data_IF_791427171968
#
_entry.id   IF_791427171968
#
_cell.length_a   1.000
_cell.length_b   1.000
_cell.length_c   1.000
_cell.angle_alpha   90.00
_cell.angle_beta   90.00
_cell.angle_gamma   90.00
#
_symmetry.space_group_name_H-M   'P 1'
#
loop_
_entity.id
_entity.type
_entity.pdbx_description
1 polymer ?
#
# COMPACT_ATOMS: atom_id res chain seq x y z
N UNK A 1 -8.58 19.06 -32.54
CA UNK A 1 -9.08 18.03 -31.72
C UNK A 1 -8.74 16.84 -31.98
N UNK A 2 -7.74 16.36 -33.02
CA UNK A 2 -6.92 14.69 -32.77
C UNK A 2 -5.64 14.89 -32.08
N UNK A 3 -5.37 15.95 -31.15
CA UNK A 3 -4.01 15.76 -30.43
C UNK A 3 -3.99 15.55 -28.64
N UNK A 4 -4.70 15.86 -28.22
CA UNK A 4 -4.98 15.21 -27.70
C UNK A 4 -5.69 14.02 -26.85
N UNK A 5 -5.95 12.75 -27.85
CA UNK A 5 -6.43 11.83 -27.90
C UNK A 5 -4.84 10.82 -27.55
N UNK A 6 -3.33 11.20 -28.24
CA UNK A 6 -2.62 10.33 -28.52
C UNK A 6 -1.38 10.79 -27.00
N UNK A 7 -1.71 11.61 -26.28
CA UNK A 7 -0.86 12.43 -24.88
C UNK A 7 -1.39 12.02 -23.74
N UNK A 8 -2.49 11.44 -23.60
CA UNK A 8 -3.39 10.64 -23.08
C UNK A 8 -3.41 9.09 -22.59
N UNK A 9 -2.77 8.46 -24.10
CA UNK A 9 -2.12 7.49 -24.29
C UNK A 9 -1.18 6.97 -23.79
N UNK A 10 0.28 8.10 -23.62
CA UNK A 10 1.41 7.73 -23.31
C UNK A 10 1.84 8.05 -22.00
N UNK A 11 0.57 8.81 -21.24
CA UNK A 11 0.85 8.69 -19.81
C UNK A 11 0.23 7.37 -19.01
N UNK A 12 -0.62 6.56 -19.95
CA UNK A 12 -0.86 5.37 -19.45
C UNK A 12 0.45 3.90 -19.22
N UNK A 13 1.55 4.58 -19.93
CA UNK A 13 2.79 3.94 -20.26
C UNK A 13 3.96 4.03 -19.03
N UNK A 14 4.00 5.31 -18.71
CA UNK A 14 4.86 5.26 -17.40
C UNK A 14 4.64 4.57 -15.89
N UNK A 15 3.42 5.47 -15.19
CA UNK A 15 2.68 4.28 -14.57
C UNK A 15 3.22 2.72 -14.40
N UNK A 16 2.97 2.39 -15.73
CA UNK A 16 3.66 0.97 -16.33
C UNK A 16 4.34 0.71 -16.09
N UNK A 17 5.55 1.54 -15.81
CA UNK A 17 6.91 1.12 -15.32
C UNK A 17 7.61 0.92 -13.83
N UNK A 18 6.63 1.83 -12.81
CA UNK A 18 6.08 1.31 -11.63
C UNK A 18 5.86 0.23 -10.92
N UNK A 19 5.01 -0.18 -12.42
CA UNK A 19 4.47 -1.29 -11.97
C UNK A 19 5.04 -2.78 -12.88
N UNK A 20 5.94 -2.01 -14.05
CA UNK A 20 7.31 -3.47 -14.52
C UNK A 20 8.42 -3.53 -13.13
N UNK A 21 8.51 -2.76 -12.30
CA UNK A 21 9.50 -2.53 -10.73
C UNK A 21 8.93 -3.65 -9.70
N UNK A 22 7.60 -3.61 -9.96
CA UNK A 22 6.57 -4.30 -9.23
C UNK A 22 6.46 -5.86 -9.48
N UNK A 23 6.67 -6.09 -10.79
CA UNK A 23 5.72 -7.42 -11.38
C UNK A 23 7.26 -8.65 -11.29
N UNK A 24 8.79 -7.83 -11.01
CA UNK A 24 9.56 -8.28 -12.11
C UNK A 24 10.29 -8.88 -10.27
N UNK A 25 10.24 -8.34 -9.01
CA UNK A 25 10.96 -8.39 -7.46
C UNK A 25 10.51 -8.92 -6.35
N UNK A 26 8.90 -8.49 -6.92
CA UNK A 26 7.67 -8.71 -5.73
C UNK A 26 6.32 -9.59 -6.15
N UNK A 27 5.85 -10.53 -5.43
CA UNK A 27 4.79 -11.10 -5.62
C UNK A 27 3.45 -10.34 -5.68
N UNK A 28 2.56 -11.08 -6.26
CA UNK A 28 1.29 -10.07 -6.66
C UNK A 28 -0.18 -11.01 -6.41
N UNK A 29 -0.81 -10.25 -5.73
CA UNK A 29 -2.37 -10.60 -5.42
C UNK A 29 -3.26 -10.33 -6.66
N UNK A 30 -4.28 -10.42 -6.99
CA UNK A 30 -5.43 -9.78 -7.60
C UNK A 30 -6.33 -9.81 -6.60
N UNK A 31 -7.26 -8.59 -6.65
CA UNK A 31 -8.22 -8.53 -5.28
C UNK A 31 -9.41 -7.93 -5.97
N UNK A 32 -10.36 -8.54 -5.40
CA UNK A 32 -12.12 -8.29 -5.89
C UNK A 32 -12.42 -6.92 -5.31
N UNK A 33 -12.58 -6.59 -4.44
CA UNK A 33 -12.78 -5.42 -3.56
C UNK A 33 -11.33 -4.86 -2.61
N UNK A 34 -10.49 -3.68 -2.99
CA UNK A 34 -9.58 -3.41 -2.68
C UNK A 34 -10.09 -2.61 -1.43
N UNK A 35 -11.57 -2.06 -0.66
CA UNK A 35 -11.63 -1.50 0.24
C UNK A 35 -11.68 -2.73 1.84
N UNK A 36 -11.97 -3.59 1.54
CA UNK A 36 -12.64 -4.43 2.58
C UNK A 36 -11.23 -5.50 2.59
N UNK A 37 -10.55 -5.75 1.21
CA UNK A 37 -9.01 -6.37 1.38
C UNK A 37 -8.23 -5.84 2.38
N UNK A 38 -7.91 -4.78 2.27
CA UNK A 38 -7.00 -3.58 3.26
C UNK A 38 -7.11 -3.45 4.78
N UNK A 39 -8.39 -3.48 4.82
CA UNK A 39 -8.78 -3.52 6.18
C UNK A 39 -8.81 -4.77 6.90
N UNK A 40 -9.39 -5.93 6.07
CA UNK A 40 -8.60 -7.04 6.65
C UNK A 40 -7.10 -7.50 6.83
N UNK A 41 -6.07 -7.00 6.15
CA UNK A 41 -4.76 -7.07 6.25
C UNK A 41 -4.33 -6.23 7.20
N UNK A 42 -5.06 -5.25 7.31
CA UNK A 42 -4.44 -4.12 9.22
C UNK A 42 -4.70 -5.38 9.97
N UNK A 43 -6.05 -5.37 10.04
CA UNK A 43 -6.56 -6.40 11.05
C UNK A 43 -5.89 -7.59 11.20
N UNK A 44 -5.16 -8.34 10.39
CA UNK A 44 -4.73 -9.56 10.27
C UNK A 44 -3.15 -8.93 10.71
N UNK A 45 -2.40 -8.36 10.48
CA UNK A 45 -1.02 -7.36 10.17
C UNK A 45 -1.18 -6.94 12.03
N UNK A 46 -2.36 -6.28 12.59
CA UNK A 46 -2.83 -5.75 14.26
C UNK A 46 -2.83 -7.03 15.30
N UNK A 47 -2.76 -8.13 14.69
CA UNK A 47 -3.20 -8.88 15.60
C UNK A 47 -1.82 -9.82 15.93
N UNK A 48 -1.12 -9.58 14.68
CA UNK A 48 0.30 -10.37 15.21
C UNK A 48 1.55 -9.20 15.59
N UNK A 49 1.44 -8.12 15.37
CA UNK A 49 2.72 -7.22 15.18
C UNK A 49 2.14 -5.75 15.92
N UNK A 50 2.82 -5.53 17.04
CA UNK A 50 2.46 -4.40 17.86
C UNK A 50 2.29 -2.77 17.25
N UNK A 51 3.15 -2.96 15.90
CA UNK A 51 2.85 -1.51 14.97
C UNK A 51 2.41 -2.27 13.59
N UNK A 52 1.82 -1.80 13.02
CA UNK A 52 1.56 -1.63 11.61
C UNK A 52 1.10 -0.28 11.41
N UNK A 53 1.94 0.02 10.26
CA UNK A 53 1.88 1.24 9.60
C UNK A 53 1.25 0.95 8.38
N UNK A 54 0.35 2.33 8.22
CA UNK A 54 -0.63 2.30 6.81
C UNK A 54 -0.68 3.75 6.27
N UNK A 55 0.28 3.82 5.03
CA UNK A 55 0.49 4.92 4.00
C UNK A 55 -0.64 5.28 3.28
N UNK A 56 -2.02 5.44 3.62
CA UNK A 56 -3.43 5.99 2.70
C UNK A 56 -3.44 6.69 1.89
N UNK A 57 -3.61 6.77 1.04
CA UNK A 57 -3.02 7.78 -0.17
C UNK A 57 -5.06 7.62 -1.18
N UNK A 58 -5.93 6.63 -0.55
CA UNK A 58 -7.34 6.72 -1.35
C UNK A 58 -8.15 7.44 -0.11
N UNK A 59 -7.25 7.71 1.22
CA UNK A 59 -8.43 8.29 2.21
C UNK A 59 -9.59 7.34 2.35
N UNK A 60 -9.55 5.58 2.13
CA UNK A 60 -10.48 4.63 2.08
C UNK A 60 -10.23 4.18 3.65
N UNK A 61 -9.26 4.20 4.13
CA UNK A 61 -8.51 3.21 5.47
C UNK A 61 -10.24 3.54 6.60
N UNK A 62 -10.96 3.06 7.15
CA UNK A 62 -12.03 3.10 8.09
C UNK A 62 -11.23 2.39 9.49
N UNK A 63 -11.66 2.99 10.42
CA UNK A 63 -11.14 2.87 11.71
C UNK A 63 -12.37 1.21 12.42
N UNK A 64 -13.27 1.77 11.67
CA UNK A 64 -14.93 1.14 11.87
C UNK A 64 -14.91 0.14 11.55
N UNK A 65 -14.43 -0.38 10.15
CA UNK A 65 -14.64 -1.55 9.43
C UNK A 65 -13.68 -2.22 10.24
N UNK A 66 -12.32 -2.06 10.85
CA UNK A 66 -11.39 -3.02 11.33
C UNK A 66 -11.84 -3.34 13.07
N UNK A 67 -12.93 -2.33 13.33
CA UNK A 67 -13.36 -2.28 14.82
C UNK A 67 -14.46 -3.51 14.89
N UNK A 68 -14.79 -3.34 13.73
CA UNK A 68 -15.69 -4.75 13.16
C UNK A 68 -15.11 -5.92 13.51
N UNK A 69 -14.28 -5.95 12.51
CA UNK A 69 -13.41 -7.14 12.29
C UNK A 69 -13.16 -7.86 13.87
N UNK A 70 -12.71 -6.73 14.63
CA UNK A 70 -11.79 -7.19 16.32
C UNK A 70 -13.11 -7.60 16.60
N UNK A 71 -14.41 -6.78 17.00
CA UNK A 71 -15.27 -7.62 17.28
C UNK A 71 -16.04 -9.09 16.73
N UNK A 72 -15.72 -9.26 15.78
CA UNK A 72 -16.58 -10.73 15.21
C UNK A 72 -15.21 -12.00 15.87
N UNK A 73 -14.30 -11.70 15.94
CA UNK A 73 -12.82 -12.25 16.29
C UNK A 73 -12.93 -12.17 17.80
N UNK A 74 -14.01 -11.38 18.90
CA UNK A 74 -13.81 -11.58 20.22
C UNK A 74 -12.69 -10.73 20.71
N UNK A 75 -11.85 -9.72 20.14
CA UNK A 75 -10.64 -9.06 20.38
C UNK A 75 -11.56 -7.15 20.74
N UNK A 76 -10.69 -6.99 22.31
CA UNK A 76 -10.61 -5.77 22.05
C UNK A 76 -10.20 -4.46 20.88
N UNK A 77 -10.89 -3.62 20.08
CA UNK A 77 -11.30 -2.99 19.09
C UNK A 77 -10.15 -1.81 19.76
N UNK A 78 -9.85 -1.42 20.93
CA UNK A 78 -9.18 -0.43 20.91
C UNK A 78 -7.57 -0.64 21.10
N UNK A 79 -7.33 -2.00 21.43
CA UNK A 79 -6.24 -2.50 21.44
C UNK A 79 -5.30 -2.59 20.03
N UNK A 80 -6.74 -3.80 18.61
CA UNK A 80 -6.74 -3.75 18.19
C UNK A 80 -6.07 -2.29 17.07
N UNK A 81 -6.70 -1.14 17.28
CA UNK A 81 -6.64 -0.09 16.43
C UNK A 81 -5.26 0.78 16.80
N UNK A 82 -5.27 0.13 18.31
CA UNK A 82 -3.85 1.33 19.08
C UNK A 82 -2.67 1.06 18.50
N UNK A 83 -2.59 -0.12 17.24
CA UNK A 83 -1.48 -0.38 16.75
C UNK A 83 -1.53 0.40 15.50
N UNK A 84 -2.11 0.04 14.61
CA UNK A 84 -2.30 0.83 13.61
C UNK A 84 -2.28 2.10 13.63
N UNK A 85 -0.98 2.83 12.61
CA UNK A 85 -0.21 3.87 12.46
C UNK A 85 -0.58 4.59 11.44
N UNK A 86 -1.57 5.47 10.59
CA UNK A 86 -2.08 6.02 9.65
C UNK A 86 -1.62 7.29 9.06
N UNK A 87 -1.06 7.67 8.21
CA UNK A 87 -0.24 8.50 7.09
C UNK A 87 -1.16 8.61 6.51
N UNK A 88 -1.69 9.57 6.23
CA UNK A 88 -2.82 9.96 5.36
C UNK A 88 -2.04 10.75 3.75
N UNK A 89 -1.90 10.53 2.66
CA UNK A 89 -0.96 11.51 1.54
C UNK A 89 -2.36 11.40 0.50
N UNK A 90 -2.26 12.90 0.15
CA UNK A 90 -3.11 13.34 -0.73
C UNK A 90 -2.54 13.74 -2.50
N UNK A 91 -1.69 13.97 -2.22
CA UNK A 91 -0.68 13.86 -3.09
C UNK A 91 0.58 13.09 -3.53
N UNK A 92 1.08 12.73 -4.77
CA UNK A 92 2.55 11.86 -5.08
C UNK A 92 3.34 13.01 -4.19
N UNK A 93 3.39 14.03 -3.62
CA UNK A 93 4.65 14.29 -3.79
C UNK A 93 4.81 14.51 -2.01
N UNK A 94 3.70 14.13 -1.11
CA UNK A 94 3.86 13.57 -0.07
C UNK A 94 4.27 11.91 0.25
N UNK A 95 3.92 11.29 -0.77
CA UNK A 95 4.63 10.11 -0.71
C UNK A 95 6.20 9.83 -0.43
N UNK A 96 6.94 10.18 -0.77
CA UNK A 96 8.40 10.22 -0.32
C UNK A 96 8.92 10.43 0.61
N UNK A 97 8.01 11.46 1.30
CA UNK A 97 8.35 12.27 2.91
C UNK A 97 7.53 11.16 3.80
N UNK A 98 6.64 10.99 3.22
CA UNK A 98 5.51 9.33 4.33
C UNK A 98 6.38 7.98 4.74
N UNK A 99 6.86 7.78 3.58
CA UNK A 99 7.82 6.55 3.28
C UNK A 99 8.90 6.33 4.19
N UNK A 100 9.76 7.41 4.31
CA UNK A 100 10.98 8.08 4.66
C UNK A 100 10.70 7.96 6.25
N UNK A 101 9.40 8.65 6.72
CA UNK A 101 9.09 8.74 8.43
C UNK A 101 8.38 7.69 8.98
N UNK A 102 8.15 6.34 8.02
CA UNK A 102 7.79 5.21 8.26
C UNK A 102 8.81 4.32 8.07
N UNK A 103 10.05 4.50 7.41
CA UNK A 103 10.78 3.51 7.57
C UNK A 103 11.53 3.97 8.31
N UNK A 104 11.93 5.24 9.16
CA UNK A 104 12.70 5.46 10.08
C UNK A 104 12.29 5.22 11.43
N UNK A 105 11.35 4.34 11.55
CA UNK A 105 10.70 3.73 12.65
C UNK A 105 11.09 2.19 12.75
N UNK A 106 11.74 1.72 11.49
CA UNK A 106 12.46 0.21 11.41
C UNK A 106 11.15 -0.53 11.89
N UNK A 107 9.84 -0.26 11.29
CA UNK A 107 8.91 -1.00 10.99
C UNK A 107 9.04 -2.41 10.25
N UNK A 108 8.02 -3.72 11.14
CA UNK A 108 8.41 -4.82 10.66
C UNK A 108 7.64 -4.71 9.56
N UNK A 109 6.39 -4.10 9.12
CA UNK A 109 5.61 -4.43 8.06
C UNK A 109 4.71 -3.06 8.38
N UNK A 110 4.63 -2.53 6.57
CA UNK A 110 3.97 -1.54 6.50
C UNK A 110 3.10 -1.52 5.01
N UNK A 111 2.33 -0.95 4.95
CA UNK A 111 1.19 -0.59 3.67
C UNK A 111 1.17 0.37 2.87
N UNK A 112 1.27 0.76 1.80
CA UNK A 112 0.52 1.64 1.20
C UNK A 112 -0.69 1.74 0.34
N UNK A 113 -1.81 2.11 0.62
CA UNK A 113 -2.78 1.71 -0.08
C UNK A 113 -3.37 2.92 -0.66
N UNK A 114 -3.84 2.48 -2.25
CA UNK A 114 -4.53 3.04 -3.40
C UNK A 114 -3.63 4.21 -3.93
N UNK A 115 -2.40 3.51 -4.58
CA UNK A 115 -1.44 4.34 -5.00
C UNK A 115 -2.02 5.06 -5.88
N UNK A 116 -3.04 3.72 -6.88
CA UNK A 116 -3.28 5.01 -8.37
C UNK A 116 -3.91 6.39 -7.85
N UNK A 117 -5.12 6.39 -6.44
CA UNK A 117 -5.55 7.80 -6.47
C UNK A 117 -4.86 9.05 -6.32
N UNK A 118 -3.40 9.37 -6.16
CA UNK A 118 -2.51 10.29 -5.85
C UNK A 118 -1.48 10.15 -7.34
N UNK A 119 -2.13 8.98 -8.00
CA UNK A 119 -1.16 8.88 -9.38
C UNK A 119 -2.21 9.45 -9.94
N UNK A 120 -3.31 9.57 -10.51
CA UNK A 120 -4.85 9.97 -10.86
C UNK A 120 -4.74 11.35 -11.00
N UNK A 121 -3.58 12.04 -10.40
CA UNK A 121 -4.09 13.38 -10.12
C UNK A 121 -3.33 14.49 -11.50
N UNK A 122 -4.02 14.88 -12.65
CA UNK A 122 -3.48 15.27 -13.46
C UNK A 122 -3.33 16.61 -13.94
N UNK A 123 -2.80 17.67 -12.49
CA UNK A 123 -2.47 18.50 -12.53
C UNK A 123 -0.90 18.39 -12.22
N UNK A 124 -0.25 16.88 -11.81
CA UNK A 124 1.02 16.88 -11.62
C UNK A 124 1.04 16.51 -12.63
N UNK A 125 2.52 16.95 -13.32
CA UNK A 125 3.13 15.96 -14.66
C UNK A 125 3.71 14.40 -14.13
N UNK A 126 3.43 13.98 -15.35
CA UNK A 126 3.57 12.09 -15.33
C UNK A 126 5.33 12.33 -14.90
N UNK A 127 5.81 12.86 -15.44
CA UNK A 127 7.72 13.02 -14.84
C UNK A 127 7.57 13.51 -13.39
N UNK A 128 6.93 13.93 -12.65
CA UNK A 128 6.95 14.35 -11.38
C UNK A 128 6.50 13.05 -10.49
N UNK A 129 5.49 12.24 -10.91
CA UNK A 129 4.80 11.81 -10.52
C UNK A 129 5.89 10.34 -10.40
N UNK A 130 6.83 9.96 -11.80
CA UNK A 130 7.65 8.95 -11.67
C UNK A 130 8.49 9.10 -10.76
N UNK A 131 9.35 10.62 -11.34
CA UNK A 131 10.16 10.86 -10.16
C UNK A 131 10.41 10.26 -8.57
N UNK A 132 9.29 10.83 -8.04
CA UNK A 132 8.64 10.60 -6.75
C UNK A 132 8.58 9.49 -6.63
N UNK A 133 7.97 8.40 -7.23
CA UNK A 133 7.59 7.16 -6.85
C UNK A 133 8.86 6.06 -6.83
N UNK A 134 9.95 6.67 -7.76
CA UNK A 134 11.48 5.74 -8.40
C UNK A 134 11.87 6.38 -7.00
N UNK A 135 12.01 7.51 -5.82
CA UNK A 135 12.71 8.09 -4.85
C UNK A 135 11.98 7.33 -3.65
N UNK A 136 10.40 7.09 -3.71
CA UNK A 136 9.94 6.17 -2.58
C UNK A 136 10.28 4.66 -2.58
N UNK A 137 10.46 4.21 -3.46
CA UNK A 137 10.52 2.92 -4.06
C UNK A 137 12.13 2.18 -3.82
N UNK A 138 13.26 3.35 -4.15
CA UNK A 138 14.34 2.92 -3.97
C UNK A 138 14.76 2.93 -2.68
N UNK A 139 14.06 3.70 -1.45
CA UNK A 139 13.68 2.97 0.00
C UNK A 139 13.48 2.15 0.61
N UNK A 140 12.48 1.84 -0.03
CA UNK A 140 11.44 0.77 0.06
C UNK A 140 12.50 -0.51 -0.04
N UNK A 141 13.18 -0.57 -1.05
CA UNK A 141 14.09 -1.89 -1.33
C UNK A 141 14.65 -2.10 -0.40
N UNK A 142 15.49 -1.36 0.04
CA UNK A 142 16.37 -1.31 1.19
C UNK A 142 16.25 -1.69 2.60
N UNK A 143 14.57 -1.83 2.88
CA UNK A 143 14.23 -1.97 4.01
C UNK A 143 13.87 -3.52 4.21
N UNK A 144 14.21 -4.04 5.53
CA UNK A 144 14.13 -5.08 5.81
C UNK A 144 12.46 -5.77 5.97
N UNK A 145 11.22 -4.69 6.43
CA UNK A 145 10.31 -4.90 6.31
C UNK A 145 9.44 -5.34 5.05
N UNK A 146 8.43 -6.27 5.97
CA UNK A 146 7.62 -6.61 4.71
C UNK A 146 6.82 -5.53 4.54
N UNK A 147 6.58 -5.81 3.12
CA UNK A 147 5.42 -4.26 2.46
C UNK A 147 4.34 -5.03 1.45
N UNK A 148 3.14 -4.09 1.95
CA UNK A 148 1.98 -4.17 0.95
C UNK A 148 1.94 -2.99 -0.03
N UNK A 149 1.96 -2.94 -1.00
CA UNK A 149 1.21 -1.87 -1.85
C UNK A 149 0.03 -1.97 -2.74
N UNK A 150 -1.51 -1.69 -3.06
CA UNK A 150 -2.55 -1.70 -3.14
C UNK A 150 -2.14 -0.55 -4.24
N UNK A 151 -2.29 -0.86 -5.48
CA UNK A 151 -2.22 -0.59 -6.78
C UNK A 151 -3.37 -0.98 -8.27
N UNK A 152 -4.10 -0.46 -8.80
CA UNK A 152 -4.99 -0.68 -9.61
C UNK A 152 -5.55 -2.10 -9.72
N UNK A 153 -6.17 -2.50 -8.51
CA UNK A 153 -6.98 -3.32 -7.99
C UNK A 153 -5.82 -4.61 -7.56
N UNK A 154 -4.87 -4.20 -8.13
CA UNK A 154 -3.78 -5.48 -7.29
C UNK A 154 -2.82 -5.49 -6.10
N UNK A 155 -2.52 -6.04 -5.20
CA UNK A 155 -1.56 -5.86 -4.11
C UNK A 155 -0.05 -6.63 -4.70
N UNK A 156 0.49 -5.71 -4.28
CA UNK A 156 2.40 -6.04 -4.71
C UNK A 156 3.14 -5.86 -3.20
N UNK A 157 3.64 -7.03 -3.35
CA UNK A 157 4.20 -7.27 -1.76
C UNK A 157 5.83 -7.95 -2.00
N UNK A 158 6.20 -7.58 -1.03
CA UNK A 158 8.07 -8.38 -0.37
C UNK A 158 7.37 -8.40 0.81
N UNK A 159 8.01 -9.84 1.46
CA UNK A 159 8.03 -10.18 2.16
C UNK A 159 9.50 -10.29 3.18
N UNK A 160 9.40 -9.97 4.40
CA UNK A 160 10.76 -10.73 5.13
C UNK A 160 10.27 -12.10 5.07
N UNK A 161 12.05 -12.55 5.61
CA UNK A 161 12.03 -14.24 5.90
C UNK A 161 10.73 -14.68 6.81
N UNK A 162 10.57 -14.00 7.64
CA UNK A 162 9.84 -14.09 9.34
C UNK A 162 8.29 -14.34 8.60
N UNK A 163 7.93 -13.66 7.69
CA UNK A 163 6.67 -13.52 7.08
C UNK A 163 6.30 -14.34 5.76
N UNK A 164 7.39 -15.32 5.51
CA UNK A 164 6.84 -16.28 4.27
C UNK A 164 6.17 -17.77 4.69
N UNK A 165 5.99 -17.90 6.28
CA UNK A 165 5.51 -18.90 6.44
C UNK A 165 3.89 -18.52 6.75
N UNK A 166 3.66 -17.08 7.50
CA UNK A 166 2.42 -16.51 7.26
C UNK A 166 2.01 -16.37 5.70
N UNK A 167 2.44 -15.75 4.38
CA UNK A 167 1.93 -16.15 3.56
C UNK A 167 1.49 -17.24 3.25
N UNK A 168 2.09 -18.74 3.40
CA UNK A 168 1.68 -19.69 2.95
C UNK A 168 -0.14 -20.22 3.52
N UNK A 169 0.10 -19.71 4.96
CA UNK A 169 -0.97 -20.04 5.98
C UNK A 169 -1.93 -18.90 5.84
N UNK A 170 -1.63 -17.98 5.71
CA UNK A 170 -2.68 -16.94 6.30
C UNK A 170 -3.44 -16.06 4.70
N UNK A 171 -2.61 -15.44 3.95
CA UNK A 171 -2.86 -14.89 2.41
C UNK A 171 -3.83 -15.53 1.57
N UNK A 172 -3.80 -16.80 1.57
CA UNK A 172 -5.20 -17.44 0.09
C UNK A 172 -6.82 -17.33 0.76
N UNK A 173 -6.18 -17.33 2.74
CA UNK A 173 -8.08 -16.93 3.22
C UNK A 173 -8.35 -15.56 3.01
N UNK A 174 -7.62 -14.22 2.87
CA UNK A 174 -7.46 -13.23 2.36
C UNK A 174 -8.21 -12.62 0.95
N UNK A 175 -8.15 -13.64 0.23
CA UNK A 175 -8.85 -13.58 -1.33
C UNK A 175 -10.15 -13.94 -1.50
#
# INVERSE_FOLDING_TARGET
MKSNLKKSNLDKIHILDLALTLEKEWKKLSISDTVLFYHKLCYTFAKKFDEVYVIDCGNSLNPYGISLLAKFDSRDPFVILSKIKISRVFTVFQLDSAVSKVISKNPKIFLITELDKILSDESISNQEKVATIKSAFKKIKKTKASVFITFNKKVYYKLSKEMELWEKQSLPQLG
#
